data_IF_681412340251
#
_entry.id   IF_681412340251
#
_cell.length_a   1.000
_cell.length_b   1.000
_cell.length_c   1.000
_cell.angle_alpha   90.00
_cell.angle_beta   90.00
_cell.angle_gamma   90.00
#
_symmetry.space_group_name_H-M   'P 1'
#
loop_
_entity.id
_entity.type
_entity.pdbx_description
1 polymer ?
#
# COMPACT_ATOMS: atom_id res chain seq x y z
N UNK A 1 18.27 -6.23 8.19
CA UNK A 1 17.93 -4.90 7.79
C UNK A 1 16.44 -5.18 8.21
N UNK A 2 15.89 -4.35 9.60
CA UNK A 2 14.33 -4.92 9.93
C UNK A 2 13.59 -4.35 8.79
N UNK A 3 12.43 -5.63 8.01
CA UNK A 3 11.71 -5.22 7.31
C UNK A 3 10.43 -4.41 8.01
N UNK A 4 10.34 -3.16 7.05
CA UNK A 4 9.62 -1.61 7.87
C UNK A 4 7.81 -2.26 7.66
N UNK A 5 7.55 -2.09 8.23
CA UNK A 5 5.67 -2.39 8.41
C UNK A 5 4.96 -2.57 6.94
N UNK A 6 5.71 -1.30 6.32
CA UNK A 6 5.39 -1.50 4.63
C UNK A 6 5.51 -2.24 3.98
N UNK A 7 6.81 -2.95 3.91
CA UNK A 7 7.33 -3.73 3.19
C UNK A 7 6.33 -5.10 3.51
N UNK A 8 6.17 -5.63 4.51
CA UNK A 8 5.37 -6.45 5.51
C UNK A 8 3.57 -5.89 4.58
N UNK A 9 3.11 -4.94 4.50
CA UNK A 9 2.10 -4.66 3.64
C UNK A 9 2.19 -4.68 2.32
N UNK A 10 3.02 -4.37 1.87
CA UNK A 10 3.28 -4.77 0.46
C UNK A 10 3.19 -6.34 -0.21
N UNK A 11 3.95 -6.92 0.47
CA UNK A 11 4.28 -8.38 0.57
C UNK A 11 2.56 -9.44 1.04
N UNK A 12 1.95 -8.53 2.02
CA UNK A 12 0.07 -9.32 2.02
C UNK A 12 -0.24 -8.71 1.03
N UNK A 13 -0.76 -7.35 0.00
CA UNK A 13 -1.12 -6.79 -0.76
C UNK A 13 -0.66 -7.76 -2.19
N UNK A 14 0.66 -8.32 -2.20
CA UNK A 14 1.05 -9.01 -3.19
C UNK A 14 0.64 -10.62 -3.19
N UNK A 15 0.30 -11.10 -2.11
CA UNK A 15 -0.38 -12.52 -2.15
C UNK A 15 -1.82 -12.60 -1.85
N UNK A 16 -2.55 -11.26 -1.45
CA UNK A 16 -3.88 -11.48 -1.40
C UNK A 16 -3.97 -10.56 -2.88
N UNK A 17 -4.74 -10.98 -3.48
CA UNK A 17 -5.55 -10.21 -4.87
C UNK A 17 -6.34 -9.72 -4.46
N UNK A 18 -7.43 -10.13 -3.43
CA UNK A 18 -8.44 -9.12 -3.19
C UNK A 18 -8.78 -7.97 -2.96
N UNK A 19 -7.06 -7.86 -1.67
CA UNK A 19 -6.38 -6.36 -1.51
C UNK A 19 -5.92 -5.48 -2.86
N UNK A 20 -5.38 -6.03 -3.80
CA UNK A 20 -5.03 -5.71 -5.09
C UNK A 20 -6.14 -4.96 -6.05
N UNK A 21 -7.52 -5.75 -6.03
CA UNK A 21 -8.49 -4.90 -6.59
C UNK A 21 -9.13 -3.72 -5.81
N UNK A 22 -9.33 -4.22 -4.89
CA UNK A 22 -9.53 -2.95 -4.09
C UNK A 22 -8.67 -1.75 -3.68
N UNK A 23 -7.61 -1.57 -3.75
CA UNK A 23 -6.19 -1.02 -3.95
C UNK A 23 -6.55 -0.06 -5.63
N UNK A 24 -6.58 -0.78 -6.36
CA UNK A 24 -6.71 -0.44 -7.89
C UNK A 24 -7.99 -0.06 -8.06
N UNK A 25 -9.25 -0.59 -7.37
CA UNK A 25 -10.68 0.48 -7.59
C UNK A 25 -10.58 2.16 -6.91
N UNK A 26 -9.29 2.03 -6.63
CA UNK A 26 -9.02 3.69 -5.66
C UNK A 26 -8.41 4.40 -6.68
N UNK A 27 -8.40 5.36 -7.63
CA UNK A 27 -7.90 6.43 -8.08
C UNK A 27 -8.21 7.76 -7.77
N UNK A 28 -8.30 7.75 -6.13
CA UNK A 28 -8.04 8.63 -5.80
C UNK A 28 -7.02 8.82 -4.32
N UNK A 29 -6.03 9.64 -5.30
CA UNK A 29 -4.77 9.36 -3.98
C UNK A 29 -5.23 8.87 -2.25
N UNK A 30 -6.18 10.43 -1.84
CA UNK A 30 -5.81 10.27 -0.81
C UNK A 30 -6.97 9.52 0.00
N UNK A 31 -8.06 9.19 -0.57
CA UNK A 31 -8.83 7.61 -0.57
C UNK A 31 -7.81 6.13 -0.50
N UNK A 32 -6.90 6.29 -1.30
CA UNK A 32 -5.75 5.06 -1.41
C UNK A 32 -5.40 5.50 -0.16
N UNK A 33 -4.61 6.41 0.37
CA UNK A 33 -3.79 6.73 1.79
C UNK A 33 -4.46 5.81 2.99
N UNK A 34 -5.93 6.48 3.26
CA UNK A 34 -6.64 6.12 4.16
C UNK A 34 -7.06 4.78 4.08
N UNK A 35 -7.10 4.16 2.61
CA UNK A 35 -7.79 2.58 2.95
C UNK A 35 -6.43 1.55 2.56
N UNK A 36 -5.13 2.31 2.74
CA UNK A 36 -3.72 1.38 3.14
C UNK A 36 -3.74 1.67 4.07
N UNK A 37 -3.86 2.89 5.24
CA UNK A 37 -3.89 2.82 6.68
C UNK A 37 -4.56 1.68 7.13
N UNK A 38 -6.02 2.07 7.10
CA UNK A 38 -7.10 1.11 7.33
C UNK A 38 -6.97 -0.27 7.42
N UNK A 39 -6.07 -0.79 6.04
CA UNK A 39 -5.83 -2.30 6.03
C UNK A 39 -4.79 -2.71 6.54
N UNK A 40 -3.86 -1.96 6.91
CA UNK A 40 -2.44 -2.22 8.06
C UNK A 40 -2.44 -2.48 8.84
N UNK A 41 -3.78 -1.23 9.89
CA UNK A 41 -3.78 -1.45 10.82
C UNK A 41 -4.65 -2.87 11.35
N UNK A 42 -6.02 -2.93 10.45
CA UNK A 42 -6.69 -4.70 10.30
C UNK A 42 -5.54 -5.45 10.67
N UNK A 43 -4.23 -5.38 9.84
CA UNK A 43 -3.11 -6.06 10.18
C UNK A 43 -2.21 -6.49 10.94
N UNK A 44 -2.38 -5.62 12.19
CA UNK A 44 -1.52 -5.18 13.30
C UNK A 44 -0.56 -4.21 13.08
N UNK A 45 -0.25 -3.73 11.80
CA UNK A 45 0.76 -2.66 11.12
C UNK A 45 0.31 -1.14 11.25
N UNK A 46 1.51 -0.53 11.96
CA UNK A 46 1.70 1.03 11.66
C UNK A 46 2.16 1.53 10.85
N UNK A 47 0.97 2.30 9.72
CA UNK A 47 1.42 2.45 8.75
C UNK A 47 1.10 4.05 9.10
N UNK A 48 1.84 5.43 8.75
CA UNK A 48 1.61 5.96 8.45
C UNK A 48 1.02 7.13 7.49
N UNK A 49 0.43 8.26 6.88
CA UNK A 49 0.15 9.10 5.66
C UNK A 49 1.53 9.55 4.88
N UNK A 50 2.66 10.03 5.79
CA UNK A 50 4.19 10.08 5.72
C UNK A 50 4.81 8.43 4.96
N UNK A 51 4.39 7.46 5.51
CA UNK A 51 4.86 6.67 4.89
C UNK A 51 4.45 6.25 3.84
N UNK A 52 2.82 6.18 3.11
CA UNK A 52 2.55 5.72 2.25
C UNK A 52 3.08 6.65 1.37
N UNK A 53 2.72 7.79 1.58
CA UNK A 53 3.21 9.11 -0.11
C UNK A 53 4.49 8.80 -0.10
N UNK A 54 5.63 8.84 0.83
CA UNK A 54 6.93 8.22 0.58
C UNK A 54 6.86 7.12 0.13
N UNK A 55 6.09 6.03 0.31
CA UNK A 55 6.15 4.89 -0.53
C UNK A 55 5.85 4.91 -2.38
N UNK A 56 4.29 6.14 -2.39
CA UNK A 56 3.70 6.42 -3.31
C UNK A 56 4.65 6.92 -4.09
N UNK A 57 5.07 8.22 -3.65
CA UNK A 57 5.89 8.46 -4.45
C UNK A 57 7.36 7.98 -4.72
N UNK A 58 8.35 7.30 -4.08
CA UNK A 58 9.32 6.46 -4.91
C UNK A 58 8.65 5.01 -5.44
N UNK A 59 7.89 4.89 -5.47
CA UNK A 59 7.11 3.87 -6.27
C UNK A 59 6.15 4.16 -7.50
N UNK A 60 5.82 5.21 -7.54
CA UNK A 60 4.58 5.72 -8.06
C UNK A 60 5.09 5.27 -10.19
N UNK A 61 6.20 5.27 -10.06
CA UNK A 61 6.85 4.39 -11.70
C UNK A 61 6.59 3.39 -11.70
N UNK A 62 7.11 2.30 -10.86
CA UNK A 62 6.97 1.22 -10.73
C UNK A 62 5.49 0.24 -10.07
N UNK A 63 4.53 0.95 -8.92
CA UNK A 63 3.42 1.02 -9.23
C UNK A 63 2.31 0.88 -9.96
N UNK A 64 2.73 1.68 -11.10
CA UNK A 64 1.89 1.90 -11.90
C UNK A 64 2.13 1.20 -13.32
N UNK A 65 4.00 0.85 -13.47
CA UNK A 65 4.20 0.06 -14.55
C UNK A 65 4.10 -1.54 -13.95
N UNK A 66 4.40 -1.62 -13.11
CA UNK A 66 4.56 -3.38 -12.29
C UNK A 66 2.98 -4.02 -12.52
N UNK A 67 1.94 -3.31 -12.63
CA UNK A 67 0.63 -3.64 -12.26
C UNK A 67 -0.07 -3.94 -13.65
N UNK A 68 0.52 -3.67 -14.68
CA UNK A 68 0.08 -3.68 -15.95
C UNK A 68 0.84 -4.63 -16.43
#
# INVERSE_FOLDING_TARGET
MTQSDFDRFRQLVAEDRALQDKLLEVSERIVFIRLVIELGRQQGLVLTAGDVESALNAGMRSWVERWI
#
